data_IF_249554187695
#
_entry.id   IF_249554187695
#
_cell.length_a   1.000
_cell.length_b   1.000
_cell.length_c   1.000
_cell.angle_alpha   90.00
_cell.angle_beta   90.00
_cell.angle_gamma   90.00
#
_symmetry.space_group_name_H-M   'P 1'
#
loop_
_entity.id
_entity.type
_entity.pdbx_description
1 polymer ?
#
# COMPACT_ATOMS: atom_id res chain seq x y z
N UNK A 1 2.36 8.15 6.47
CA UNK A 1 1.09 7.43 6.30
C UNK A 1 -0.39 8.71 5.16
N UNK A 2 -0.45 8.03 4.59
CA UNK A 2 -1.72 9.05 3.94
C UNK A 2 -2.86 8.70 3.86
N UNK A 3 -3.91 9.71 4.05
CA UNK A 3 -5.36 9.22 3.93
C UNK A 3 -5.84 9.68 2.51
N UNK A 4 -6.48 8.34 1.98
CA UNK A 4 -7.16 8.62 0.69
C UNK A 4 -8.71 8.46 0.74
N UNK A 5 -9.17 9.17 -0.23
CA UNK A 5 -10.62 8.80 -0.30
C UNK A 5 -11.15 8.00 -1.34
N UNK A 6 -10.49 6.94 -1.92
CA UNK A 6 -10.73 5.78 -2.93
C UNK A 6 -9.56 5.39 -2.99
N UNK A 7 -9.62 4.18 -2.27
CA UNK A 7 -8.46 3.24 -2.01
C UNK A 7 -8.00 2.36 -3.28
N UNK A 8 -8.73 2.35 -4.00
CA UNK A 8 -8.03 1.23 -5.51
C UNK A 8 -7.91 2.20 -6.27
N UNK A 9 -8.58 3.60 -6.74
CA UNK A 9 -7.64 4.39 -7.28
C UNK A 9 -6.40 4.71 -7.04
N UNK A 10 -6.63 4.75 -5.62
CA UNK A 10 -4.55 5.52 -5.35
C UNK A 10 -3.92 3.91 -5.35
N UNK A 11 -4.31 2.98 -5.25
CA UNK A 11 -3.28 1.52 -5.61
C UNK A 11 -2.65 1.32 -7.18
N UNK A 12 -4.36 1.58 -7.59
CA UNK A 12 -4.31 2.04 -9.67
C UNK A 12 -2.72 3.04 -9.64
N UNK A 13 -3.04 3.82 -8.93
CA UNK A 13 -2.12 5.32 -9.54
C UNK A 13 -0.62 4.91 -9.10
N UNK A 14 -0.77 4.31 -7.82
CA UNK A 14 0.87 3.90 -7.36
C UNK A 14 1.19 2.75 -8.13
N UNK A 15 1.26 2.11 -8.40
CA UNK A 15 0.95 0.77 -9.10
C UNK A 15 1.47 1.26 -10.88
N UNK A 16 0.56 1.34 -11.16
CA UNK A 16 0.24 1.63 -12.85
C UNK A 16 1.32 2.82 -13.40
N UNK A 17 1.20 4.07 -12.36
CA UNK A 17 1.63 5.43 -13.16
C UNK A 17 2.95 5.23 -12.35
N UNK A 18 3.48 5.10 -11.24
CA UNK A 18 4.79 5.21 -10.44
C UNK A 18 5.35 3.98 -10.27
N UNK A 19 4.88 2.90 -10.96
CA UNK A 19 5.65 1.47 -11.30
C UNK A 19 5.56 0.52 -9.45
N UNK A 20 4.90 1.20 -8.45
CA UNK A 20 5.25 0.48 -7.29
C UNK A 20 4.88 -0.83 -7.36
N UNK A 21 4.80 -1.79 -6.39
CA UNK A 21 3.93 -2.91 -6.30
C UNK A 21 3.21 -2.50 -4.78
N UNK A 22 2.41 -3.04 -5.38
CA UNK A 22 0.80 -3.98 -3.87
C UNK A 22 1.27 -4.93 -3.16
N UNK A 23 2.40 -4.42 -1.49
CA UNK A 23 3.04 -4.77 -1.12
C UNK A 23 2.13 -6.39 0.05
N UNK A 24 0.90 -5.26 0.22
CA UNK A 24 0.13 -5.89 1.41
C UNK A 24 -1.38 -5.14 1.65
N UNK A 25 -2.22 -5.84 1.51
CA UNK A 25 -3.40 -4.74 1.90
C UNK A 25 -4.08 -5.23 3.32
N UNK A 26 -4.50 -4.71 4.28
CA UNK A 26 -5.20 -5.18 5.85
C UNK A 26 -7.02 -4.51 5.57
N UNK A 27 -8.02 -5.09 6.07
CA UNK A 27 -9.18 -4.09 6.16
C UNK A 27 -9.51 -4.36 7.92
N UNK A 28 -9.90 -3.69 8.12
CA UNK A 28 -10.50 -3.62 10.10
C UNK A 28 -11.79 -3.33 9.96
N UNK A 29 -12.62 -3.84 9.48
CA UNK A 29 -14.51 -3.65 9.67
C UNK A 29 -14.67 -3.20 11.00
N UNK A 30 -14.37 -3.27 12.01
CA UNK A 30 -14.79 -3.21 13.24
C UNK A 30 -14.34 -2.00 13.04
N UNK A 31 -13.41 -0.89 12.71
CA UNK A 31 -12.98 0.19 12.84
C UNK A 31 -13.15 0.75 11.45
N UNK A 32 -13.70 0.33 10.50
CA UNK A 32 -14.02 1.23 9.03
C UNK A 32 -13.41 1.80 8.46
N UNK A 33 -11.81 1.21 7.94
CA UNK A 33 -10.57 1.59 7.47
C UNK A 33 -10.40 0.58 6.76
N UNK A 34 -9.25 0.78 5.85
CA UNK A 34 -8.77 -0.10 4.76
C UNK A 34 -7.08 0.45 4.78
N UNK A 35 -6.39 -0.50 4.78
CA UNK A 35 -4.96 0.32 4.54
C UNK A 35 -4.64 -0.59 3.41
N UNK A 36 -3.72 -0.05 2.48
CA UNK A 36 -2.82 -0.50 1.57
C UNK A 36 -1.24 0.28 1.81
N UNK A 37 -0.60 -1.58 1.23
CA UNK A 37 1.29 -1.15 1.68
C UNK A 37 1.66 -0.87 0.36
N UNK A 38 2.74 0.05 -0.02
CA UNK A 38 2.96 -0.05 -1.12
C UNK A 38 4.67 0.68 -1.73
N UNK A 39 5.55 0.21 -2.48
CA UNK A 39 6.78 0.09 -2.55
C UNK A 39 7.42 -0.70 -3.68
N UNK A 40 8.34 -0.45 -3.44
CA UNK A 40 9.62 -0.57 -5.08
C UNK A 40 10.07 -1.85 -4.84
N UNK A 41 10.22 -2.20 -3.37
CA UNK A 41 11.32 -3.57 -3.25
C UNK A 41 10.37 -4.17 -2.25
N UNK A 42 10.72 -5.24 -1.96
CA UNK A 42 9.40 -6.52 -1.46
C UNK A 42 9.96 -6.29 0.26
N UNK A 43 9.01 -6.05 0.83
CA UNK A 43 9.16 -6.03 2.26
C UNK A 43 10.43 -6.74 2.93
N UNK A 44 10.64 -8.39 2.40
CA UNK A 44 11.88 -9.10 2.69
C UNK A 44 13.09 -8.08 2.31
N UNK A 45 13.01 -6.99 1.70
CA UNK A 45 14.25 -6.79 1.32
C UNK A 45 14.29 -5.44 2.11
N UNK A 46 13.49 -4.48 2.18
CA UNK A 46 13.55 -3.62 3.30
C UNK A 46 13.62 -3.54 4.55
N UNK A 47 13.21 -4.81 5.07
CA UNK A 47 13.78 -5.27 6.72
C UNK A 47 15.27 -5.48 6.89
N UNK A 48 16.09 -5.72 6.11
CA UNK A 48 17.58 -5.70 6.13
C UNK A 48 18.13 -4.49 5.85
N UNK A 49 17.57 -3.52 6.11
CA UNK A 49 18.05 -2.51 6.00
C UNK A 49 17.96 -1.57 7.84
N UNK A 50 17.78 -2.25 8.63
CA UNK A 50 17.78 -1.09 9.75
C UNK A 50 18.74 -1.76 10.77
#
# INVERSE_FOLDING_TARGET
MLRVGDLQRSIDFYTKVLGMRLLRTSETPEYKYSLAFVGYSDEAKARSSS
#
